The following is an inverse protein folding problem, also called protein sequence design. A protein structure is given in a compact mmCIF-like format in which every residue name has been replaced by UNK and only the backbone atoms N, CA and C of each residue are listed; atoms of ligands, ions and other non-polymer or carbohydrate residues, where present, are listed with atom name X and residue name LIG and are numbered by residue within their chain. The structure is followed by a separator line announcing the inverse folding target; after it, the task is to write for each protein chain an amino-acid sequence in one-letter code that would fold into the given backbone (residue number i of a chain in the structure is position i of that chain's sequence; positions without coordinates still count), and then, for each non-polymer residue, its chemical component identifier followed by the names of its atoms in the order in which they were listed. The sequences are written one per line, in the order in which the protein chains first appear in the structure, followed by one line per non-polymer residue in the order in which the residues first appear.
data_IF_420832850927
#
_entry.id   IF_420832850927
#
_cell.length_a   1.000
_cell.length_b   1.000
_cell.length_c   1.000
_cell.angle_alpha   90.00
_cell.angle_beta   90.00
_cell.angle_gamma   90.00
#
_symmetry.space_group_name_H-M   'P 1'
#
loop_
_entity.id
_entity.type
_entity.pdbx_description
1 polymer ?
#
# COMPACT_ATOMS: atom_id res chain seq x y z
N UNK A 1 16.91 13.93 -9.67
CA UNK A 1 17.59 14.35 -8.65
C UNK A 1 17.35 12.49 -7.53
N UNK A 2 16.22 11.85 -7.57
CA UNK A 2 16.13 10.34 -7.18
C UNK A 2 16.38 9.54 -8.17
N UNK A 3 16.01 9.95 -9.59
CA UNK A 3 16.52 8.72 -10.51
C UNK A 3 17.96 8.75 -10.66
N UNK A 4 18.11 9.82 -10.66
CA UNK A 4 20.19 9.85 -10.15
C UNK A 4 20.72 9.01 -8.91
N UNK A 5 20.02 9.22 -7.90
CA UNK A 5 20.87 8.34 -6.81
C UNK A 5 20.21 6.73 -6.90
N UNK A 6 19.17 6.47 -7.62
CA UNK A 6 18.79 5.28 -7.58
C UNK A 6 19.93 4.75 -8.94
N UNK A 7 20.34 5.55 -10.25
CA UNK A 7 21.10 4.69 -11.14
C UNK A 7 22.86 5.07 -10.27
N UNK A 8 23.01 5.56 -9.38
CA UNK A 8 24.51 5.72 -8.60
C UNK A 8 24.22 4.50 -7.69
N UNK A 9 23.47 4.14 -7.06
CA UNK A 9 23.26 3.36 -5.88
C UNK A 9 23.44 1.82 -7.09
N UNK A 10 22.28 1.61 -7.26
CA UNK A 10 21.67 0.35 -7.35
C UNK A 10 21.99 -0.25 -9.52
N UNK A 11 22.32 0.82 -9.63
CA UNK A 11 22.84 0.38 -11.43
C UNK A 11 21.62 0.61 -12.43
N UNK A 12 20.40 1.05 -11.96
CA UNK A 12 19.30 1.47 -12.49
C UNK A 12 18.77 2.46 -12.69
N UNK A 13 17.87 2.83 -13.30
CA UNK A 13 17.26 4.21 -13.72
C UNK A 13 15.26 4.05 -13.05
N UNK A 14 15.19 2.56 -13.04
CA UNK A 14 13.81 1.67 -12.43
C UNK A 14 14.27 0.42 -12.47
N UNK A 15 13.84 -0.12 -11.64
CA UNK A 15 13.96 -1.75 -11.30
C UNK A 15 13.48 -2.30 -12.68
N UNK A 16 14.12 -3.28 -12.42
CA UNK A 16 13.98 -4.32 -14.30
C UNK A 16 13.20 -5.02 -13.73
N UNK A 17 12.93 -5.79 -12.95
CA UNK A 17 11.41 -6.39 -12.15
C UNK A 17 9.89 -5.68 -12.81
N UNK A 18 10.28 -4.58 -12.48
CA UNK A 18 9.05 -3.48 -12.30
C UNK A 18 8.48 -2.89 -13.95
N UNK A 19 9.47 -2.91 -14.69
CA UNK A 19 9.47 -2.54 -16.08
C UNK A 19 9.14 -3.60 -17.00
N UNK A 20 9.26 -4.80 -16.38
CA UNK A 20 8.28 -6.06 -16.83
C UNK A 20 7.24 -6.47 -16.60
N UNK A 21 6.33 -5.57 -15.63
CA UNK A 21 5.20 -5.77 -15.62
C UNK A 21 4.49 -4.42 -16.39
N UNK A 22 5.18 -3.30 -17.80
CA UNK A 22 4.75 -2.21 -17.94
C UNK A 22 3.45 -3.43 -18.87
N UNK A 23 2.60 -3.29 -18.68
CA UNK A 23 1.20 -3.50 -19.94
C UNK A 23 0.77 -2.58 -20.36
N UNK A 24 1.18 -2.31 -22.01
CA UNK A 24 0.93 -1.31 -22.61
C UNK A 24 -0.34 -2.08 -23.37
N UNK A 25 -1.47 -3.09 -22.67
CA UNK A 25 -2.94 -3.73 -23.08
C UNK A 25 -3.95 -2.78 -22.87
N UNK A 26 -4.55 -2.49 -23.85
CA UNK A 26 -5.61 -1.41 -23.55
C UNK A 26 -6.51 -2.09 -22.37
N UNK A 27 -6.78 -3.40 -22.09
CA UNK A 27 -7.67 -4.03 -21.27
C UNK A 27 -7.37 -4.21 -19.54
N UNK A 28 -5.88 -3.98 -19.46
CA UNK A 28 -5.39 -3.70 -18.32
C UNK A 28 -4.90 -2.03 -17.81
N UNK A 29 -5.27 -1.46 -18.97
CA UNK A 29 -5.00 0.16 -18.55
C UNK A 29 -6.54 0.67 -17.95
N UNK A 30 -7.89 -0.01 -19.01
CA UNK A 30 -8.73 0.34 -18.22
C UNK A 30 -9.18 -0.13 -16.78
N UNK A 31 -9.28 -1.70 -16.52
CA UNK A 31 -8.90 -2.18 -15.42
C UNK A 31 -8.41 -2.00 -14.16
N UNK A 32 -7.18 -1.21 -14.35
CA UNK A 32 -6.55 -0.49 -13.94
C UNK A 32 -7.02 1.62 -13.20
N UNK A 33 -7.77 2.10 -14.19
CA UNK A 33 -7.97 2.81 -13.97
C UNK A 33 -9.79 2.83 -13.25
N UNK A 34 -9.75 1.86 -13.86
CA UNK A 34 -11.80 1.28 -13.10
C UNK A 34 -11.14 0.94 -11.30
N UNK A 35 -9.76 0.18 -11.43
CA UNK A 35 -10.00 0.35 -9.75
C UNK A 35 -9.28 1.20 -8.99
N UNK A 36 -8.71 2.64 -9.35
CA UNK A 36 -8.28 3.75 -8.69
C UNK A 36 -9.90 4.08 -8.62
N UNK A 37 -10.35 4.69 -9.99
CA UNK A 37 -12.33 5.00 -10.02
C UNK A 37 -12.82 3.89 -8.22
N UNK A 38 -12.54 2.77 -8.41
CA UNK A 38 -13.65 2.48 -7.10
C UNK A 38 -13.12 2.59 -5.90
N UNK A 39 -11.34 2.51 -5.48
CA UNK A 39 -10.66 3.07 -4.82
C UNK A 39 -10.95 4.57 -4.16
N UNK A 40 -10.70 5.73 -4.99
CA UNK A 40 -11.36 6.94 -4.73
C UNK A 40 -12.61 7.14 -4.72
N UNK A 41 -13.54 6.56 -5.35
CA UNK A 41 -14.99 7.22 -5.25
C UNK A 41 -16.22 6.57 -4.23
N UNK A 42 -15.87 5.11 -4.55
CA UNK A 42 -16.60 3.74 -4.38
C UNK A 42 -16.30 3.20 -2.97
N UNK A 43 -15.21 3.35 -2.49
CA UNK A 43 -14.40 2.31 -1.75
C UNK A 43 -15.48 2.97 -0.08
N UNK A 44 -15.36 1.71 0.60
CA UNK A 44 -16.58 2.19 1.98
C UNK A 44 -15.95 2.99 2.89
N UNK A 45 -14.52 3.19 3.11
CA UNK A 45 -13.94 4.16 3.61
C UNK A 45 -14.64 5.41 3.07
N UNK A 46 -14.97 5.85 2.50
CA UNK A 46 -14.64 7.20 1.59
C UNK A 46 -15.34 7.35 0.97
N UNK A 47 -16.91 6.42 0.96
CA UNK A 47 -18.02 6.76 -0.25
C UNK A 47 -18.64 8.07 0.06
N UNK A 48 -19.11 8.84 1.01
CA UNK A 48 -19.91 9.65 0.98
C UNK A 48 -19.43 10.84 0.36
N UNK A 49 -18.20 10.91 0.60
CA UNK A 49 -17.07 12.40 0.38
C UNK A 49 -16.69 11.48 -1.58
N UNK A 50 -16.26 10.56 -1.58
CA UNK A 50 -16.07 9.81 -2.54
C UNK A 50 -17.58 10.26 -3.87
N UNK A 51 -18.14 9.62 -3.41
CA UNK A 51 -19.38 9.71 -4.12
C UNK A 51 -20.21 11.50 -4.41
N UNK A 52 -20.15 12.32 -3.46
CA UNK A 52 -20.21 13.17 -3.46
C UNK A 52 -19.34 14.39 -5.16
N UNK A 53 -18.25 13.67 -4.54
CA UNK A 53 -16.80 14.60 -5.39
C UNK A 53 -17.30 13.60 -6.80
N UNK A 54 -17.21 12.44 -7.24
CA UNK A 54 -17.89 11.90 -8.48
C UNK A 54 -18.81 12.27 -8.65
N UNK A 55 -20.48 12.74 -8.17
CA UNK A 55 -21.44 13.20 -9.37
C UNK A 55 -20.74 14.84 -9.45
N UNK A 56 -20.12 15.43 -8.79
CA UNK A 56 -19.91 16.74 -9.08
C UNK A 56 -19.28 16.80 -10.23
N UNK A 57 -18.00 15.77 -10.02
CA UNK A 57 -16.72 15.89 -11.39
C UNK A 57 -17.55 15.66 -12.35
N UNK A 58 -18.46 14.59 -12.76
CA UNK A 58 -19.10 14.12 -13.71
C UNK A 58 -20.48 15.27 -14.48
N UNK A 59 -21.03 16.33 -13.42
CA UNK A 59 -22.00 17.43 -13.67
C UNK A 59 -20.62 18.30 -14.33
N UNK A 60 -19.99 18.78 -13.44
CA UNK A 60 -18.90 19.87 -13.90
C UNK A 60 -18.47 19.59 -15.54
N UNK A 61 -17.95 18.20 -15.71
CA UNK A 61 -17.41 17.61 -16.82
C UNK A 61 -18.71 17.76 -17.94
N UNK A 62 -19.56 17.47 -17.70
CA UNK A 62 -20.85 17.99 -18.67
C UNK A 62 -21.49 19.20 -18.88
N UNK A 63 -20.47 20.23 -17.67
CA UNK A 63 -21.45 21.62 -17.88
C UNK A 63 -20.30 22.38 -17.92
N UNK A 64 -18.79 21.87 -18.59
CA UNK A 64 -17.50 23.03 -18.62
C UNK A 64 -17.76 23.87 -18.56
N UNK A 65 -18.48 24.69 -19.27
CA UNK A 65 -18.42 26.34 -19.32
C UNK A 65 -18.84 26.97 -18.18
N UNK A 66 -19.49 25.98 -17.34
CA UNK A 66 -20.27 27.18 -16.10
C UNK A 66 -19.04 26.46 -14.47
N UNK A 67 -17.92 25.66 -15.07
CA UNK A 67 -17.42 25.29 -13.92
C UNK A 67 -16.35 26.63 -13.81
N UNK A 68 -16.21 26.87 -12.86
CA UNK A 68 -14.79 27.41 -11.80
C UNK A 68 -13.47 26.84 -12.63
N UNK A 69 -12.54 27.43 -12.95
CA UNK A 69 -11.57 27.04 -13.25
C UNK A 69 -10.23 26.58 -12.16
N UNK A 70 -10.58 26.31 -10.86
CA UNK A 70 -10.42 25.66 -10.28
C UNK A 70 -10.78 23.96 -10.49
N UNK A 71 -11.60 24.16 -10.53
CA UNK A 71 -11.99 22.91 -10.34
C UNK A 71 -12.04 22.08 -11.63
N UNK A 72 -11.91 22.79 -12.51
CA UNK A 72 -11.28 22.19 -13.79
C UNK A 72 -9.97 21.83 -13.88
N UNK A 73 -9.29 22.31 -13.10
CA UNK A 73 -7.54 22.07 -13.18
C UNK A 73 -7.20 20.77 -12.12
N UNK A 74 -8.64 20.99 -11.03
CA UNK A 74 -8.64 19.37 -10.07
C UNK A 74 -8.83 18.77 -10.68
N UNK A 75 -10.14 18.48 -11.72
CA UNK A 75 -10.57 17.89 -12.61
C UNK A 75 -9.30 17.06 -13.45
N UNK A 76 -8.47 17.92 -13.99
CA UNK A 76 -7.32 17.67 -14.90
C UNK A 76 -6.22 17.12 -14.48
N UNK A 77 -5.90 17.40 -13.47
CA UNK A 77 -4.71 16.80 -12.09
C UNK A 77 -5.30 15.20 -11.91
N UNK A 78 -6.20 15.08 -11.39
CA UNK A 78 -6.91 13.68 -10.99
C UNK A 78 -6.79 12.95 -12.44
N UNK A 79 -7.66 13.10 -13.33
CA UNK A 79 -7.30 12.42 -14.58
C UNK A 79 -5.66 12.01 -15.28
N UNK A 80 -5.00 13.06 -15.35
CA UNK A 80 -3.60 12.79 -15.56
C UNK A 80 -2.76 12.39 -14.24
N UNK A 81 -3.07 12.07 -13.00
CA UNK A 81 -2.24 11.29 -12.68
C UNK A 81 -3.10 9.98 -12.47
N UNK A 82 -4.09 9.81 -12.54
CA UNK A 82 -4.75 8.33 -13.46
C UNK A 82 -3.63 7.69 -14.04
N UNK A 83 -4.10 8.33 -15.17
CA UNK A 83 -3.13 8.03 -16.70
C UNK A 83 -2.13 7.97 -16.84
N UNK A 84 -0.74 8.92 -15.70
CA UNK A 84 0.32 8.40 -15.28
C UNK A 84 0.64 7.25 -14.52
N UNK A 85 -0.20 6.87 -13.51
CA UNK A 85 -0.09 5.88 -12.63
C UNK A 85 0.18 4.05 -13.41
N UNK A 86 -1.11 4.10 -14.57
CA UNK A 86 -0.66 3.17 -15.58
C UNK A 86 0.81 3.24 -16.13
N UNK A 87 1.48 4.08 -16.17
CA UNK A 87 2.62 4.36 -17.24
C UNK A 87 3.73 3.37 -16.52
N UNK A 88 3.93 3.80 -15.36
CA UNK A 88 4.92 3.86 -13.92
C UNK A 88 5.01 3.00 -13.66
N UNK A 89 3.78 1.73 -13.29
CA UNK A 89 3.58 0.84 -12.50
C UNK A 89 4.06 1.27 -10.73
N UNK A 90 3.57 2.86 -10.75
CA UNK A 90 3.59 2.94 -9.41
C UNK A 90 2.63 2.53 -8.12
N UNK A 91 3.39 1.65 -7.14
CA UNK A 91 2.60 1.49 -6.19
C UNK A 91 1.45 2.43 -6.41
N UNK A 92 0.21 1.56 -5.94
CA UNK A 92 -0.99 2.30 -5.23
C UNK A 92 -0.85 3.53 -4.35
N UNK A 93 -0.20 3.32 -2.85
CA UNK A 93 0.41 4.13 -2.57
C UNK A 93 0.41 5.83 -3.25
N UNK A 94 1.30 5.78 -3.78
CA UNK A 94 2.08 7.30 -4.95
C UNK A 94 0.65 8.02 -5.88
N UNK A 95 -0.76 6.90 -5.50
CA UNK A 95 -1.93 7.92 -5.89
C UNK A 95 -2.53 8.67 -4.56
N UNK A 96 -2.02 8.42 -3.41
CA UNK A 96 -2.66 9.09 -2.17
C UNK A 96 -2.42 10.66 -2.03
N UNK A 97 -1.96 11.14 -3.27
CA UNK A 97 -1.89 12.04 -3.66
C UNK A 97 -3.01 13.06 -4.10
N UNK A 98 -3.51 12.07 -4.82
CA UNK A 98 -4.52 12.31 -5.36
C UNK A 98 -6.28 12.81 -4.00
N UNK A 99 -6.04 12.02 -3.57
CA UNK A 99 -7.16 11.92 -2.10
C UNK A 99 -7.42 12.95 -1.50
N UNK A 100 -5.97 13.62 -1.19
CA UNK A 100 -6.85 15.16 -0.77
C UNK A 100 -7.58 16.13 -2.03
N UNK A 101 -7.68 16.43 -3.16
CA UNK A 101 -8.46 16.61 -4.09
C UNK A 101 -9.58 16.15 -3.88
N UNK A 102 -9.58 14.66 -3.79
CA UNK A 102 -11.62 13.95 -3.97
C UNK A 102 -11.67 14.41 -2.63
N UNK A 103 -11.08 14.57 -1.28
CA UNK A 103 -11.64 14.99 -0.36
C UNK A 103 -12.49 16.53 -0.40
N UNK A 104 -11.42 17.49 -0.76
CA UNK A 104 -12.17 18.60 -1.10
C UNK A 104 -12.95 18.98 -2.27
N UNK A 105 -12.97 18.90 -3.40
CA UNK A 105 -14.47 18.19 -4.43
C UNK A 105 -15.43 17.43 -3.52
N UNK A 106 -15.28 16.73 -2.67
CA UNK A 106 -16.52 16.07 -2.50
C UNK A 106 -17.50 16.64 -1.09
N UNK A 107 -16.01 17.45 -0.23
CA UNK A 107 -16.64 18.76 0.49
C UNK A 107 -17.78 19.69 -0.01
N UNK A 108 -16.75 20.14 -0.93
CA UNK A 108 -17.53 21.66 -2.21
C UNK A 108 -18.74 20.97 -2.49
N UNK A 109 -18.59 19.44 -2.79
CA UNK A 109 -20.45 19.08 -3.69
C UNK A 109 -21.16 18.90 -2.29
N UNK A 110 -21.25 18.78 -1.48
CA UNK A 110 -22.10 18.77 0.13
C UNK A 110 -22.45 19.48 0.28
N UNK A 111 -21.43 20.97 0.69
CA UNK A 111 -21.87 22.03 0.97
C UNK A 111 -22.80 22.52 -0.18
N UNK A 112 -22.31 22.42 -1.15
CA UNK A 112 -23.40 22.74 -2.46
C UNK A 112 -24.55 22.41 -2.74
N UNK A 113 -24.48 20.85 -2.23
CA UNK A 113 -25.79 20.12 -2.27
C UNK A 113 -26.60 20.59 -1.30
N UNK A 114 -26.11 20.62 0.52
CA UNK A 114 -26.72 21.56 1.61
C UNK A 114 -27.48 22.57 1.55
N UNK A 115 -26.87 23.49 0.50
CA UNK A 115 -27.40 24.68 0.29
C UNK A 115 -28.20 25.03 -0.48
N UNK A 116 -28.36 24.40 -1.74
CA UNK A 116 -29.79 24.07 -1.63
C UNK A 116 -31.31 23.36 -1.09
N UNK A 117 -30.75 22.50 0.10
CA UNK A 117 -32.05 21.95 0.80
C UNK A 117 -32.44 22.94 1.92
N UNK A 118 -31.30 23.66 2.71
CA UNK A 118 -31.37 24.26 3.84
C UNK A 118 -30.74 26.10 3.60
N UNK A 119 -31.83 26.44 3.47
CA UNK A 119 -32.08 28.02 3.64
C UNK A 119 -31.29 28.60 4.81
N UNK A 120 -31.30 27.63 5.82
CA UNK A 120 -30.75 28.34 7.33
C UNK A 120 -29.28 28.04 7.29
N UNK A 121 -28.19 28.66 7.40
CA UNK A 121 -26.70 28.20 7.60
C UNK A 121 -26.42 27.51 8.86
N UNK A 122 -26.79 28.03 9.90
CA UNK A 122 -26.91 26.82 10.95
C UNK A 122 -27.32 25.12 10.86
N UNK A 123 -28.47 25.11 10.14
CA UNK A 123 -28.83 24.08 9.76
C UNK A 123 -28.33 22.97 9.08
N UNK A 124 -27.34 23.84 7.80
CA UNK A 124 -26.71 23.62 6.45
C UNK A 124 -25.51 23.13 7.07
N UNK A 125 -25.06 24.02 8.34
CA UNK A 125 -23.88 23.62 8.81
C UNK A 125 -23.44 22.48 9.96
N UNK A 126 -24.25 22.28 10.32
CA UNK A 126 -24.79 20.88 11.71
C UNK A 126 -24.94 19.81 10.56
N UNK A 127 -25.97 19.88 9.75
CA UNK A 127 -25.61 18.74 8.62
C UNK A 127 -23.81 18.24 7.66
N UNK A 128 -23.33 19.47 7.47
CA UNK A 128 -22.16 19.09 6.93
C UNK A 128 -21.11 18.81 8.00
N UNK A 129 -21.27 19.02 9.26
CA UNK A 129 -20.45 18.60 10.27
C UNK A 129 -20.72 17.14 10.52
N UNK A 130 -22.01 16.99 11.02
CA UNK A 130 -22.60 15.53 10.77
C UNK A 130 -21.87 14.63 9.52
N UNK A 131 -22.20 14.91 8.22
CA UNK A 131 -22.00 14.03 7.40
C UNK A 131 -19.84 13.49 7.20
N UNK A 132 -19.52 14.64 7.72
CA UNK A 132 -18.08 14.84 7.71
C UNK A 132 -17.42 13.93 8.98
N UNK A 133 -17.92 13.96 10.30
CA UNK A 133 -17.94 13.22 11.17
C UNK A 133 -18.01 11.66 10.59
N UNK A 134 -19.80 11.37 9.95
CA UNK A 134 -19.94 9.95 9.61
C UNK A 134 -19.07 9.75 8.69
N UNK A 135 -18.43 10.27 7.68
CA UNK A 135 -17.52 10.16 6.44
C UNK A 135 -15.93 9.70 7.31
N UNK A 136 -15.70 10.40 8.33
CA UNK A 136 -14.33 10.44 9.17
C UNK A 136 -14.68 8.67 10.04
N UNK A 137 -15.99 8.85 10.69
CA UNK A 137 -16.50 6.95 11.03
C UNK A 137 -16.13 6.18 9.79
N UNK A 138 -16.19 6.22 8.97
CA UNK A 138 -16.30 5.22 7.84
C UNK A 138 -15.03 5.00 7.48
N UNK A 139 -14.06 6.09 7.68
CA UNK A 139 -12.83 6.06 7.07
C UNK A 139 -11.84 5.04 8.25
N UNK A 140 -12.34 5.46 9.40
CA UNK A 140 -11.56 5.03 10.71
C UNK A 140 -11.82 3.30 10.70
N UNK A 141 -12.78 3.26 11.03
CA UNK A 141 -13.97 1.85 10.97
C UNK A 141 -13.57 1.32 9.79
N UNK A 142 -12.45 1.22 8.82
CA UNK A 142 -12.30 0.71 7.59
C UNK A 142 -10.73 0.37 7.26
N UNK A 143 -9.61 1.39 7.70
CA UNK A 143 -8.53 1.66 8.14
C UNK A 143 -7.59 0.45 7.96
N UNK A 144 -7.93 -0.37 8.33
CA UNK A 144 -7.54 -1.70 8.75
C UNK A 144 -8.53 -3.15 8.30
N UNK A 145 -8.05 -3.43 6.85
CA UNK A 145 -8.89 -4.59 5.93
C UNK A 145 -9.17 -5.70 6.53
N UNK A 146 -8.27 -5.71 7.55
CA UNK A 146 -8.22 -7.44 8.55
C UNK A 146 -7.99 -8.53 7.55
N UNK A 147 -7.22 -7.66 6.38
CA UNK A 147 -5.99 -8.49 5.27
C UNK A 147 -5.08 -7.79 5.09
N UNK A 148 -4.35 -8.96 4.58
CA UNK A 148 -2.97 -8.60 4.26
C UNK A 148 -3.18 -7.65 2.64
N UNK A 149 -2.61 -6.21 3.15
CA UNK A 149 -2.78 -5.08 1.93
C UNK A 149 -1.33 -4.61 1.86
N UNK A 150 -0.57 -5.08 1.15
CA UNK A 150 0.66 -4.15 1.18
C UNK A 150 1.13 -2.93 0.71
N UNK A 151 0.13 -2.81 -0.02
CA UNK A 151 0.07 -1.29 -0.85
C UNK A 151 -0.72 -0.01 -0.24
N UNK A 152 -1.90 -0.31 0.71
CA UNK A 152 -2.50 0.60 1.25
C UNK A 152 -3.88 0.74 2.22
N UNK A 153 -3.50 -0.23 3.31
CA UNK A 153 -3.79 -0.07 4.48
C UNK A 153 -3.34 0.03 5.50
N UNK A 154 -3.29 -0.21 6.72
CA UNK A 154 -2.42 -0.11 8.06
C UNK A 154 -1.97 -1.69 8.64
N UNK A 155 -2.23 -2.28 7.82
CA UNK A 155 -2.60 -3.86 8.31
C UNK A 155 -0.84 -4.53 8.03
N UNK A 156 0.04 -3.94 7.49
CA UNK A 156 1.08 -3.98 7.12
C UNK A 156 2.14 -3.87 8.61
N UNK A 157 1.68 -3.13 9.47
CA UNK A 157 2.17 -3.03 11.07
C UNK A 157 2.26 -4.34 11.84
N UNK A 158 1.03 -5.29 11.34
CA UNK A 158 1.59 -6.34 11.87
C UNK A 158 2.78 -7.42 11.64
N UNK A 159 2.59 -7.26 9.89
CA UNK A 159 3.62 -7.61 9.60
C UNK A 159 5.01 -7.36 9.61
N UNK A 160 5.39 -6.17 10.01
CA UNK A 160 6.49 -5.27 10.51
C UNK A 160 6.35 -5.65 12.04
N UNK A 161 5.77 -5.64 12.91
CA UNK A 161 5.72 -6.41 14.34
C UNK A 161 6.14 -7.69 14.36
N UNK A 162 5.60 -8.35 13.49
CA UNK A 162 5.97 -9.94 13.48
C UNK A 162 7.62 -9.88 12.88
N UNK A 163 7.91 -8.95 12.14
CA UNK A 163 9.48 -9.10 11.62
C UNK A 163 10.69 -8.74 12.57
N UNK A 164 10.00 -8.21 13.01
CA UNK A 164 11.00 -7.22 14.46
C UNK A 164 10.90 -8.50 15.88
N UNK A 165 9.45 -8.87 15.98
CA UNK A 165 9.60 -10.17 17.16
C UNK A 165 10.35 -10.88 16.32
N UNK A 166 10.44 -11.97 15.17
CA UNK A 166 11.72 -12.25 14.73
C UNK A 166 13.19 -11.92 14.95
N UNK A 167 13.40 -10.66 14.23
CA UNK A 167 14.71 -10.34 14.62
C UNK A 167 15.31 -10.42 15.73
N UNK A 168 14.76 -9.74 16.82
CA UNK A 168 14.79 -9.41 18.17
C UNK A 168 15.09 -11.10 18.89
N UNK A 169 14.38 -12.58 18.39
CA UNK A 169 14.55 -13.55 18.92
C UNK A 169 16.04 -14.38 18.46
N UNK A 170 16.16 -13.58 16.78
CA UNK A 170 17.46 -14.09 16.09
C UNK A 170 18.71 -13.62 16.69
N UNK A 171 18.49 -12.03 17.02
CA UNK A 171 19.97 -11.92 18.04
C UNK A 171 19.94 -12.20 19.11
N UNK A 172 19.48 -13.53 19.58
CA UNK A 172 19.59 -13.57 21.04
C UNK A 172 20.24 -15.14 21.20
N UNK A 173 19.78 -15.67 19.37
CA UNK A 173 20.13 -17.26 19.33
C UNK A 173 22.14 -17.12 19.03
N UNK A 174 22.74 -18.56 19.32
CA UNK A 174 24.01 -18.76 19.68
C UNK A 174 24.82 -18.60 18.55
N UNK A 175 23.89 -19.20 17.39
CA UNK A 175 24.66 -19.24 15.64
C UNK A 175 24.13 -17.69 14.76
N UNK A 176 23.57 -16.75 15.88
CA UNK A 176 23.11 -14.86 14.88
C UNK A 176 24.02 -14.69 13.73
N UNK A 177 25.88 -15.69 14.12
CA UNK A 177 26.89 -15.16 13.17
C UNK A 177 27.00 -15.81 12.04
N UNK A 178 26.16 -16.98 11.78
CA UNK A 178 26.38 -17.96 10.90
C UNK A 178 25.43 -17.77 9.88
N UNK A 179 26.03 -17.87 8.42
CA UNK A 179 25.22 -17.67 7.61
C UNK A 179 24.23 -19.04 7.67
N UNK A 180 22.82 -17.70 7.08
CA UNK A 180 21.44 -18.20 7.56
C UNK A 180 20.85 -18.29 5.80
N UNK A 181 19.77 -18.92 5.88
CA UNK A 181 19.39 -18.69 4.56
C UNK A 181 17.86 -18.01 4.96
N UNK A 182 17.32 -16.72 4.13
CA UNK A 182 16.25 -16.21 4.16
C UNK A 182 15.72 -15.87 2.76
N UNK A 183 14.68 -15.78 2.93
CA UNK A 183 13.50 -15.31 1.67
C UNK A 183 12.96 -14.02 1.75
N UNK A 184 13.19 -13.01 0.63
CA UNK A 184 12.11 -11.81 0.72
C UNK A 184 10.87 -11.99 1.40
N UNK A 185 10.03 -11.13 2.02
CA UNK A 185 11.05 -9.91 3.27
C UNK A 185 12.10 -9.83 3.48
N UNK A 186 12.20 -10.93 4.09
CA UNK A 186 12.78 -10.76 5.96
C UNK A 186 14.27 -10.74 5.47
N UNK A 187 15.40 -11.55 4.37
CA UNK A 187 16.45 -11.23 4.41
C UNK A 187 17.14 -9.31 4.10
N UNK A 188 15.87 -8.64 3.63
CA UNK A 188 16.29 -7.30 3.49
C UNK A 188 15.74 -6.27 5.11
N UNK A 189 15.22 -7.03 5.97
CA UNK A 189 15.30 -6.74 7.00
C UNK A 189 16.45 -7.03 8.18
N UNK A 190 17.02 -8.14 8.18
CA UNK A 190 18.15 -8.41 8.57
C UNK A 190 19.23 -8.40 8.22
N UNK A 191 19.72 -7.79 6.88
CA UNK A 191 20.92 -7.70 6.07
C UNK A 191 20.75 -6.02 6.16
N UNK A 192 20.46 -4.97 6.78
CA UNK A 192 20.05 -3.76 6.84
C UNK A 192 19.85 -3.05 7.85
N UNK A 193 20.74 -2.84 9.10
CA UNK A 193 20.31 -2.20 10.44
C UNK A 193 19.85 -0.88 10.21
N UNK A 194 20.10 0.28 8.83
CA UNK A 194 19.56 0.86 8.87
C UNK A 194 17.69 1.26 8.68
N UNK A 195 17.42 -0.18 8.53
CA UNK A 195 15.72 -0.24 8.32
C UNK A 195 15.51 -0.51 9.59
N UNK A 196 16.01 -1.05 10.83
CA UNK A 196 16.19 0.10 12.19
C UNK A 196 15.50 -2.00 13.04
N UNK A 197 15.20 -2.89 11.86
CA UNK A 197 14.86 -4.55 12.86
C UNK A 197 16.34 -5.14 13.64
N UNK A 198 17.38 -4.45 13.06
CA UNK A 198 18.90 -5.23 13.47
C UNK A 198 19.53 -4.56 14.17
N UNK A 199 20.50 -4.59 14.57
CA UNK A 199 21.80 -3.54 15.61
C UNK A 199 23.17 -3.96 14.41
N UNK A 200 22.99 -5.09 14.24
CA UNK A 200 24.65 -5.51 13.30
C UNK A 200 23.75 -6.87 12.36
N UNK A 201 24.29 -6.48 11.03
CA UNK A 201 23.56 -7.08 10.03
C UNK A 201 23.40 -9.06 10.34
N UNK A 202 22.91 -9.11 9.45
CA UNK A 202 22.82 -10.86 9.83
C UNK A 202 23.89 -11.14 8.26
N UNK A 203 24.68 -12.68 8.64
CA UNK A 203 24.88 -12.71 6.92
C UNK A 203 24.12 -13.75 6.35
N UNK A 204 23.08 -13.19 5.35
CA UNK A 204 22.55 -14.42 5.02
C UNK A 204 22.37 -14.62 3.09
N UNK A 205 22.27 -15.75 3.36
CA UNK A 205 21.92 -16.46 1.79
C UNK A 205 20.70 -16.68 1.24
N UNK A 206 20.45 -16.07 -0.26
CA UNK A 206 19.36 -15.75 -0.63
C UNK A 206 19.39 -17.28 -1.82
N UNK A 207 17.92 -18.00 -1.92
CA UNK A 207 17.94 -18.83 -2.81
C UNK A 207 19.13 -20.06 -2.77
N UNK A 208 19.57 -20.51 -1.52
CA UNK A 208 20.45 -21.43 -1.28
C UNK A 208 21.61 -22.03 -1.80
N UNK A 209 22.34 -20.01 -2.55
CA UNK A 209 23.43 -20.54 -3.06
C UNK A 209 24.45 -21.61 -2.26
N UNK A 210 24.49 -21.59 -0.92
CA UNK A 210 25.76 -21.88 -0.18
C UNK A 210 24.61 -22.90 1.05
N UNK A 211 25.99 -24.06 1.23
CA UNK A 211 24.86 -24.42 2.36
C UNK A 211 24.37 -23.77 3.99
N UNK A 212 23.30 -23.72 4.41
CA UNK A 212 23.01 -22.93 5.67
C UNK A 212 22.49 -24.60 6.26
N UNK A 213 22.56 -23.95 7.50
CA UNK A 213 22.48 -24.60 8.87
C UNK A 213 21.09 -24.54 9.56
N UNK A 214 20.64 -23.08 9.35
CA UNK A 214 19.65 -22.50 9.67
C UNK A 214 18.84 -21.76 8.53
N UNK A 215 17.68 -22.08 8.41
CA UNK A 215 16.83 -21.08 7.59
C UNK A 215 15.77 -20.21 8.12
N UNK A 216 15.04 -19.01 7.13
CA UNK A 216 14.14 -18.12 7.57
C UNK A 216 13.35 -17.72 6.82
N UNK A 217 12.45 -18.25 6.75
CA UNK A 217 11.21 -18.24 5.78
C UNK A 217 9.71 -17.64 6.38
N UNK A 218 9.61 -16.66 5.27
CA UNK A 218 8.37 -15.64 4.95
C UNK A 218 7.55 -15.88 4.51
N UNK A 219 6.56 -16.22 4.53
CA UNK A 219 4.88 -16.28 3.97
C UNK A 219 4.12 -15.56 4.27
N UNK A 220 3.42 -14.86 3.72
CA UNK A 220 1.54 -14.20 3.49
C UNK A 220 1.06 -15.52 3.10
N UNK A 221 -0.10 -15.57 3.90
CA UNK A 221 -1.58 -16.67 4.01
C UNK A 221 -2.04 -16.30 2.47
N UNK A 222 -1.77 -18.22 2.03
CA UNK A 222 -2.40 -18.53 0.46
C UNK A 222 -1.51 -18.02 -0.50
N UNK A 223 -0.14 -17.66 -0.47
CA UNK A 223 1.06 -17.50 -1.10
C UNK A 223 1.59 -19.28 -0.59
N UNK A 224 2.50 -19.37 -1.86
CA UNK A 224 3.12 -20.55 -2.38
C UNK A 224 4.53 -20.50 -1.11
N UNK A 225 4.49 -21.78 -0.55
CA UNK A 225 5.15 -22.54 0.50
C UNK A 225 6.97 -22.32 0.28
N UNK A 226 7.71 -21.37 0.66
CA UNK A 226 9.19 -21.38 0.04
C UNK A 226 9.72 -23.21 0.34
N UNK A 227 9.39 -23.43 2.13
CA UNK A 227 9.80 -24.51 2.52
C UNK A 227 9.16 -26.15 1.64
N UNK A 228 7.77 -26.02 0.88
CA UNK A 228 7.68 -26.80 0.27
C UNK A 228 8.53 -27.91 -0.52
N UNK A 229 9.29 -27.23 -1.53
CA UNK A 229 10.48 -28.15 -1.94
C UNK A 229 11.51 -28.17 -1.43
N UNK A 230 11.34 -28.24 0.14
CA UNK A 230 13.16 -28.20 1.07
C UNK A 230 12.49 -28.90 2.12
N UNK A 231 13.62 -30.02 2.31
CA UNK A 231 13.57 -30.79 3.36
C UNK A 231 14.08 -30.11 4.17
N UNK A 232 13.75 -30.49 5.65
CA UNK A 232 14.80 -29.37 7.05
C UNK A 232 13.73 -30.55 8.41
N UNK A 233 15.48 -30.63 8.85
CA UNK A 233 15.09 -31.32 10.52
C UNK A 233 14.14 -31.17 11.08
N UNK A 234 13.69 -29.72 11.57
CA UNK A 234 12.83 -29.20 12.41
C UNK A 234 12.28 -27.63 12.40
N UNK A 235 11.33 -27.20 12.58
CA UNK A 235 11.31 -26.17 13.20
C UNK A 235 11.90 -25.76 14.42
N UNK A 236 12.42 -24.46 14.60
CA UNK A 236 13.11 -23.93 15.86
C UNK A 236 12.02 -22.94 16.56
N UNK A 237 11.23 -22.65 15.38
CA UNK A 237 10.53 -21.59 15.79
C UNK A 237 9.31 -20.99 14.94
N UNK A 238 7.69 -20.73 14.95
CA UNK A 238 6.89 -20.31 14.79
C UNK A 238 6.88 -19.13 14.97
N UNK A 239 6.46 -18.27 14.29
CA UNK A 239 6.04 -16.77 14.19
C UNK A 239 4.68 -16.94 13.75
N UNK A 240 3.70 -16.20 13.87
CA UNK A 240 2.70 -15.87 12.89
C UNK A 240 1.61 -14.83 13.69
N UNK A 241 1.19 -14.31 12.58
CA UNK A 241 -0.39 -13.45 12.85
C UNK A 241 -1.42 -13.65 11.79
N UNK A 242 -2.59 -13.53 11.77
CA UNK A 242 -3.77 -13.42 10.54
C UNK A 242 -3.14 -13.64 9.56
N UNK A 243 -2.07 -12.68 9.18
CA UNK A 243 -1.52 -12.30 7.68
C UNK A 243 -0.62 -13.41 7.16
N UNK A 244 0.90 -13.58 8.13
CA UNK A 244 1.96 -13.77 7.51
C UNK A 244 2.27 -14.72 8.94
N UNK A 245 3.55 -15.72 8.24
CA UNK A 245 4.07 -16.47 9.01
C UNK A 245 5.62 -15.87 8.95
N UNK A 246 6.65 -16.42 10.09
CA UNK A 246 8.20 -16.71 10.27
C UNK A 246 7.81 -17.56 10.56
N UNK A 247 9.12 -19.04 9.86
CA UNK A 247 9.49 -20.15 10.39
C UNK A 247 10.59 -20.29 10.63
N UNK A 248 11.28 -20.26 11.69
CA UNK A 248 12.66 -20.35 11.70
C UNK A 248 13.16 -21.95 12.08
N UNK A 249 13.96 -22.68 11.11
CA UNK A 249 14.25 -23.83 10.99
C UNK A 249 14.96 -24.15 10.71
N UNK A 250 16.05 -25.66 11.08
CA UNK A 250 17.29 -25.93 11.02
C UNK A 250 17.44 -27.18 10.10
N UNK A 251 18.18 -27.05 8.83
CA UNK A 251 18.38 -27.83 7.61
C UNK A 251 19.69 -29.00 8.15
N UNK A 252 19.17 -30.36 7.73
CA UNK A 252 20.29 -31.31 7.65
C UNK A 252 21.65 -30.50 7.37
#
# INVERSE_FOLDING_TARGET
LFLGIQRIQNGWFFFPEHIGYLHFNLVGFFDTNWLMCKQFFFHKSNFIVGLASFVYLVFNLLHYKRAAKFHFVVITFIIVSMFFSNVNFYMQRYLLIILPWIIVLGVWALDQILELYFKTKYLKNSMLVLLMTFSTYLAISNWDSNTFNDTCDISYRRTVSLVQETANWLQSQTWKNEVIEANFPVFQALQEPRNGYVKQPFVIDVNFQQPCKYGIFFKTKGIWDPLSEHTYEKTLKLFKNDFAEIRVVQFF
#
